data_IF_521034266193
#
_entry.id   IF_521034266193
#
_cell.length_a   1.000
_cell.length_b   1.000
_cell.length_c   1.000
_cell.angle_alpha   90.00
_cell.angle_beta   90.00
_cell.angle_gamma   90.00
#
_symmetry.space_group_name_H-M   'P 1'
#
loop_
_entity.id
_entity.type
_entity.pdbx_description
1 polymer ?
#
# COMPACT_ATOMS: atom_id res chain seq x y z
N UNK A 1 -12.11 24.62 -0.49
CA UNK A 1 -12.42 23.67 0.10
C UNK A 1 -11.39 22.34 -1.01
N UNK A 2 -10.67 22.19 -0.86
CA UNK A 2 -9.95 21.25 -1.20
C UNK A 2 -10.56 19.63 -1.15
N UNK A 3 -11.23 19.45 -2.07
CA UNK A 3 -11.39 17.75 -2.13
C UNK A 3 -10.06 16.42 -1.37
N UNK A 4 -10.51 16.21 -0.20
CA UNK A 4 -9.57 15.12 0.72
C UNK A 4 -10.01 13.82 -0.68
N UNK A 5 -8.97 13.39 -1.89
CA UNK A 5 -9.46 12.86 -2.71
C UNK A 5 -8.57 11.49 -2.22
N UNK A 6 -9.41 9.94 -1.65
CA UNK A 6 -8.94 9.15 -0.89
C UNK A 6 -8.81 7.65 -1.74
N UNK A 7 -7.69 7.45 -2.37
CA UNK A 7 -7.43 5.91 -3.20
C UNK A 7 -8.43 5.37 -3.00
N UNK A 8 -9.25 4.59 -3.69
CA UNK A 8 -10.39 3.43 -2.88
C UNK A 8 -9.33 1.97 -2.86
N UNK A 9 -9.39 1.42 -2.14
CA UNK A 9 -9.01 -0.39 -2.17
C UNK A 9 -10.03 -1.18 -2.89
N UNK A 10 -9.08 -1.62 -4.47
CA UNK A 10 -9.47 -2.65 -5.07
C UNK A 10 -9.48 -3.63 -4.39
N UNK A 11 -10.46 -4.62 -3.92
CA UNK A 11 -10.44 -5.97 -3.62
C UNK A 11 -10.70 -6.70 -4.44
N UNK A 12 -9.75 -8.34 -4.25
CA UNK A 12 -9.68 -9.28 -4.75
C UNK A 12 -11.06 -10.13 -4.98
N UNK A 13 -12.12 -10.35 -5.64
CA UNK A 13 -13.00 -11.08 -6.17
C UNK A 13 -13.15 -12.17 -5.32
N UNK A 14 -12.04 -13.17 -6.06
CA UNK A 14 -11.42 -14.49 -5.67
C UNK A 14 -10.19 -15.03 -5.29
N UNK A 15 -10.01 -15.83 -4.60
CA UNK A 15 -8.33 -16.15 -4.52
C UNK A 15 -7.40 -14.85 -3.86
N UNK A 16 -8.04 -13.83 -2.79
CA UNK A 16 -7.52 -13.20 -2.08
C UNK A 16 -6.36 -13.38 -1.18
N UNK A 17 -5.19 -12.88 -1.35
CA UNK A 17 -4.20 -13.25 -0.12
C UNK A 17 -4.17 -12.03 0.76
N UNK A 18 -4.93 -12.72 1.79
CA UNK A 18 -4.97 -11.47 3.19
C UNK A 18 -3.60 -10.94 3.55
N UNK A 19 -4.33 -9.26 3.43
CA UNK A 19 -3.24 -8.36 4.05
C UNK A 19 -2.35 -8.25 3.35
N UNK A 20 -2.36 -8.44 2.19
CA UNK A 20 -1.17 -8.77 0.90
C UNK A 20 -1.93 -7.19 -0.32
N UNK A 21 -1.16 -6.22 -0.84
CA UNK A 21 -1.66 -5.29 -1.89
C UNK A 21 -0.91 -4.76 -2.26
N UNK A 22 -0.88 -5.05 -4.23
CA UNK A 22 -0.10 -3.86 -4.44
C UNK A 22 -0.31 -2.24 -4.69
N UNK A 23 0.41 -1.79 -4.23
CA UNK A 23 0.44 -0.08 -4.18
C UNK A 23 1.39 0.12 -4.99
N UNK A 24 1.09 1.35 -5.86
CA UNK A 24 1.06 2.06 -7.39
C UNK A 24 1.29 3.62 -6.82
N UNK A 25 2.08 3.94 -6.75
CA UNK A 25 2.35 4.91 -6.89
C UNK A 25 2.52 5.90 -8.08
N UNK A 26 2.37 7.52 -8.10
CA UNK A 26 2.54 8.35 -8.95
C UNK A 26 3.34 8.24 -10.27
N UNK A 27 3.46 8.85 -10.85
CA UNK A 27 4.54 8.92 -12.16
C UNK A 27 5.69 9.75 -11.13
N UNK A 28 4.83 11.37 -10.84
CA UNK A 28 6.32 12.16 -10.00
C UNK A 28 6.83 11.68 -8.60
N UNK A 29 6.09 10.53 -8.07
CA UNK A 29 6.40 9.86 -6.72
C UNK A 29 7.91 9.43 -6.54
N UNK A 30 8.28 9.68 -5.68
CA UNK A 30 9.97 9.37 -5.51
C UNK A 30 9.33 7.93 -4.01
N UNK A 31 10.01 6.91 -4.75
CA UNK A 31 9.37 5.70 -4.17
C UNK A 31 10.57 5.02 -3.03
N UNK A 32 11.33 6.02 -2.68
CA UNK A 32 12.21 5.42 -1.61
C UNK A 32 12.19 6.28 -0.23
N UNK A 33 11.28 7.36 -0.65
CA UNK A 33 10.78 8.69 0.48
C UNK A 33 9.40 8.00 0.98
N UNK A 34 8.40 7.38 -0.22
CA UNK A 34 7.17 6.78 0.05
C UNK A 34 7.34 5.46 1.06
N UNK A 35 8.51 4.81 0.59
CA UNK A 35 9.09 3.63 1.50
C UNK A 35 9.38 3.89 3.14
N UNK A 36 10.11 5.10 3.21
CA UNK A 36 10.94 5.05 4.30
C UNK A 36 9.29 6.26 5.36
N UNK A 37 8.61 6.86 4.38
CA UNK A 37 7.50 6.86 5.40
C UNK A 37 6.84 6.04 5.60
N UNK A 38 6.17 4.94 4.88
CA UNK A 38 5.79 3.74 5.08
C UNK A 38 6.12 2.85 6.58
N UNK A 39 8.05 2.93 6.30
CA UNK A 39 8.18 1.94 7.80
C UNK A 39 8.31 2.96 8.94
N UNK A 40 8.58 4.61 8.46
CA UNK A 40 8.13 5.65 10.30
C UNK A 40 6.92 4.89 10.79
N UNK A 41 5.66 4.60 9.96
CA UNK A 41 4.40 4.51 10.40
C UNK A 41 4.38 3.27 11.83
N UNK A 42 5.00 2.61 10.96
CA UNK A 42 5.25 1.31 12.23
C UNK A 42 5.99 1.37 13.50
N UNK A 43 7.18 2.45 13.23
CA UNK A 43 7.83 2.49 14.76
C UNK A 43 6.56 3.59 15.05
N UNK A 44 5.84 4.18 14.77
CA UNK A 44 5.09 5.42 15.59
C UNK A 44 3.80 4.70 15.83
N UNK A 45 3.64 3.17 15.81
CA UNK A 45 2.64 2.33 16.06
C UNK A 45 3.14 1.71 17.03
N UNK A 46 2.79 1.20 18.25
CA UNK A 46 3.02 0.84 19.76
C UNK A 46 1.95 -0.44 19.51
N UNK A 47 1.70 -0.87 18.50
CA UNK A 47 0.74 -2.01 18.51
C UNK A 47 1.20 -3.13 17.77
N UNK A 48 1.60 -4.57 18.39
CA UNK A 48 2.21 -5.52 17.55
C UNK A 48 1.53 -6.49 16.71
N UNK A 49 -0.07 -5.73 16.64
CA UNK A 49 -0.70 -6.13 15.78
C UNK A 49 -0.71 -5.64 14.17
N UNK A 50 -0.05 -4.50 13.95
CA UNK A 50 0.04 -3.67 13.07
C UNK A 50 1.45 -4.61 11.91
N UNK A 51 0.90 -5.00 10.82
CA UNK A 51 1.68 -5.33 9.82
C UNK A 51 2.03 -4.26 9.44
N UNK A 52 3.71 -4.35 8.57
CA UNK A 52 3.62 -3.19 7.25
C UNK A 52 4.80 -4.04 7.33
N UNK A 53 4.94 -4.34 5.76
CA UNK A 53 6.47 -5.54 5.27
C UNK A 53 6.07 -5.35 3.88
N UNK A 54 7.08 -4.52 2.91
CA UNK A 54 7.65 -4.46 2.08
C UNK A 54 7.95 -6.03 1.35
N UNK A 55 7.56 -6.33 0.49
CA UNK A 55 8.01 -7.73 0.14
C UNK A 55 8.41 -7.58 -0.93
N UNK A 56 8.04 -6.68 -2.07
CA UNK A 56 8.61 -6.88 -3.40
C UNK A 56 8.59 -5.40 -3.80
N UNK A 57 9.52 -4.82 -4.51
CA UNK A 57 9.23 -3.49 -4.99
C UNK A 57 9.92 -3.75 -6.70
N UNK A 58 8.51 -3.11 -7.48
CA UNK A 58 8.79 -3.39 -8.75
C UNK A 58 9.69 -2.19 -9.79
N UNK A 59 10.37 -3.18 -10.83
CA UNK A 59 11.64 -2.82 -11.16
C UNK A 59 10.91 -1.78 -12.61
N UNK A 60 9.96 -2.47 -12.89
CA UNK A 60 9.21 -1.68 -14.54
C UNK A 60 7.87 -0.79 -14.01
N UNK A 61 7.96 -0.65 -12.84
CA UNK A 61 6.48 0.64 -12.37
C UNK A 61 7.05 1.07 -10.93
N UNK A 62 6.43 2.06 -11.01
CA UNK A 62 6.40 2.90 -9.71
C UNK A 62 5.84 2.18 -8.56
N UNK A 63 6.09 1.21 -7.65
CA UNK A 63 5.60 0.46 -6.47
C UNK A 63 5.93 -0.91 -5.77
N UNK A 64 5.19 -1.14 -5.06
CA UNK A 64 5.51 -2.59 -4.48
C UNK A 64 4.65 -3.28 -3.78
N UNK A 65 4.92 -4.70 -4.36
CA UNK A 65 3.77 -5.47 -3.15
C UNK A 65 4.27 -5.02 -1.80
N UNK A 66 2.93 -5.02 -0.37
CA UNK A 66 3.46 -5.04 0.87
C UNK A 66 2.50 -6.04 1.49
N UNK A 67 2.61 -6.20 2.84
CA UNK A 67 1.71 -6.81 3.80
C UNK A 67 1.33 -5.94 4.54
N UNK A 68 0.01 -5.39 4.49
CA UNK A 68 -0.48 -4.29 5.62
C UNK A 68 -1.79 -4.43 6.19
N UNK A 69 -1.78 -3.89 7.26
CA UNK A 69 -2.78 -3.91 8.33
C UNK A 69 -3.33 -2.70 8.69
N UNK A 70 -4.79 -2.64 8.82
CA UNK A 70 -5.41 -1.53 9.21
C UNK A 70 -5.04 0.22 9.00
N UNK A 71 -4.20 0.46 10.17
CA UNK A 71 -4.40 1.85 10.40
C UNK A 71 -3.35 2.01 9.19
N UNK A 72 -2.27 1.60 8.96
CA UNK A 72 -1.61 1.97 7.60
C UNK A 72 -2.07 1.93 6.22
N UNK A 73 -3.22 1.31 6.09
CA UNK A 73 -3.65 0.68 5.02
C UNK A 73 -4.39 1.70 4.95
N UNK A 74 -5.21 2.10 6.08
CA UNK A 74 -5.64 3.45 5.64
C UNK A 74 -5.19 4.86 5.50
N UNK A 75 -3.90 5.33 6.09
CA UNK A 75 -3.69 6.38 5.99
C UNK A 75 -2.41 6.20 4.43
N UNK A 76 -2.30 4.97 4.03
CA UNK A 76 -2.30 4.91 2.69
C UNK A 76 -3.05 5.42 1.24
N UNK A 77 -4.05 4.99 1.72
CA UNK A 77 -5.43 5.77 1.12
C UNK A 77 -5.43 6.97 0.97
N UNK A 78 -4.72 7.92 1.93
CA UNK A 78 -4.57 9.33 2.08
C UNK A 78 -3.42 9.84 1.41
N UNK A 79 -2.94 9.33 1.18
CA UNK A 79 -1.18 9.98 0.14
C UNK A 79 -1.49 9.98 -0.82
N UNK A 80 -1.09 11.58 -0.94
CA UNK A 80 -0.80 11.94 -2.43
C UNK A 80 -0.57 11.56 -3.48
N UNK A 81 0.71 10.19 -3.05
CA UNK A 81 1.66 10.35 -3.98
C UNK A 81 1.27 8.42 -4.11
N UNK A 82 -0.06 8.22 -3.83
CA UNK A 82 -0.10 6.68 -4.60
C UNK A 82 -1.42 7.24 -5.43
N UNK A 83 -1.65 6.21 -6.74
CA UNK A 83 -2.24 6.39 -7.46
C UNK A 83 -2.74 5.55 -7.55
N UNK A 84 -2.86 3.77 -7.06
CA UNK A 84 -4.09 2.69 -6.48
C UNK A 84 -3.30 1.58 -5.55
N UNK A 85 -4.10 1.21 -4.86
CA UNK A 85 -4.07 0.40 -4.20
C UNK A 85 -4.95 -0.86 -4.39
N UNK A 86 -4.63 -2.15 -4.55
CA UNK A 86 -4.92 -3.35 -5.19
C UNK A 86 -5.08 -4.80 -4.16
N UNK A 87 -6.00 -5.16 -3.91
CA UNK A 87 -5.31 -6.50 -2.93
C UNK A 87 -5.03 -7.80 -4.26
N UNK A 88 -3.94 -8.43 -3.09
CA UNK A 88 -3.43 -9.22 -4.17
C UNK A 88 -4.16 -10.83 -3.80
N UNK A 89 -3.85 -11.10 -5.37
CA UNK A 89 -4.78 -12.59 -5.62
C UNK A 89 -4.16 -13.69 -6.13
N UNK A 90 -4.28 -14.77 -5.73
CA UNK A 90 -3.58 -15.70 -6.38
C UNK A 90 -3.97 -15.82 -8.15
N UNK A 91 -3.22 -16.11 -8.79
CA UNK A 91 -3.75 -16.23 -10.19
C UNK A 91 -4.35 -17.52 -10.75
N UNK A 92 -5.32 -17.99 -11.03
CA UNK A 92 -5.82 -19.51 -11.60
C UNK A 92 -5.97 -18.77 -13.04
N UNK A 93 -5.19 -20.52 -13.40
CA UNK A 93 -5.19 -20.86 -14.57
C UNK A 93 -5.57 -21.85 -15.34
#
# INVERSE_FOLDING_TARGET
MSESFTVPISRASQNAIPNRYLVCLKEHADTESHINWLEQQIAMSHNESIECKVVYKYSLAKGYTAVLTGPVLEALTERDDVNSIAEDSQATW
#
